data_IF_691782563926
#
_entry.id   IF_691782563926
#
_cell.length_a   1.000
_cell.length_b   1.000
_cell.length_c   1.000
_cell.angle_alpha   90.00
_cell.angle_beta   90.00
_cell.angle_gamma   90.00
#
_symmetry.space_group_name_H-M   'P 1'
#
loop_
_entity.id
_entity.type
_entity.pdbx_description
1 polymer ?
#
# COMPACT_ATOMS: atom_id res chain seq x y z
N UNK A 1 -47.07 66.05 49.91
CA UNK A 1 -47.97 65.77 50.04
C UNK A 1 -48.41 64.65 48.76
N UNK A 2 -48.66 63.27 48.99
CA UNK A 2 -49.42 62.08 48.00
C UNK A 2 -47.98 61.72 46.85
N UNK A 3 -47.81 60.63 47.06
CA UNK A 3 -48.11 59.15 47.52
C UNK A 3 -48.26 58.74 45.78
N UNK A 4 -47.77 57.96 45.23
CA UNK A 4 -47.76 57.41 44.02
C UNK A 4 -46.82 55.59 44.02
N UNK A 5 -47.26 54.83 44.03
CA UNK A 5 -46.62 53.46 43.73
C UNK A 5 -46.57 52.85 42.79
N UNK A 6 -45.68 52.48 41.83
CA UNK A 6 -46.50 51.90 40.75
C UNK A 6 -45.44 50.45 40.78
N UNK A 7 -46.07 48.92 40.58
CA UNK A 7 -45.37 47.98 40.94
C UNK A 7 -44.94 47.70 39.34
N UNK A 8 -43.65 46.98 38.98
CA UNK A 8 -43.21 46.45 38.21
C UNK A 8 -42.96 45.28 38.17
N UNK A 9 -43.73 44.25 37.39
CA UNK A 9 -44.06 42.58 37.45
C UNK A 9 -42.63 42.89 36.76
N UNK A 10 -41.61 41.70 37.13
CA UNK A 10 -40.52 41.15 36.54
C UNK A 10 -40.92 39.94 36.00
N UNK A 11 -40.58 40.19 34.64
CA UNK A 11 -40.92 38.82 34.06
C UNK A 11 -39.50 38.01 33.96
N UNK A 12 -39.28 36.81 34.67
CA UNK A 12 -38.62 35.91 34.68
C UNK A 12 -38.19 35.18 33.18
N UNK A 13 -37.52 35.30 32.28
CA UNK A 13 -36.90 34.53 31.71
C UNK A 13 -36.11 33.31 32.33
N UNK A 14 -36.76 32.40 31.75
CA UNK A 14 -36.14 31.17 32.03
C UNK A 14 -35.31 30.27 30.95
N UNK A 15 -34.03 30.77 30.88
CA UNK A 15 -33.33 30.37 30.04
C UNK A 15 -32.94 28.62 29.99
N UNK A 16 -34.10 28.14 29.21
CA UNK A 16 -33.32 26.51 28.90
C UNK A 16 -32.00 25.99 28.56
N UNK A 17 -31.12 26.20 29.61
CA UNK A 17 -29.62 25.89 28.38
C UNK A 17 -30.41 24.05 28.00
N UNK A 18 -30.20 23.74 26.81
CA UNK A 18 -29.84 22.50 26.29
C UNK A 18 -28.63 21.86 26.47
N UNK A 19 -27.87 21.56 27.45
CA UNK A 19 -27.35 20.35 27.54
C UNK A 19 -27.16 19.20 26.08
N UNK A 20 -26.64 19.87 25.20
CA UNK A 20 -26.54 18.93 24.24
C UNK A 20 -24.83 18.18 24.43
N UNK A 21 -25.45 16.78 24.92
CA UNK A 21 -24.64 15.82 25.36
C UNK A 21 -24.00 15.13 23.94
N UNK A 22 -22.84 15.80 23.51
CA UNK A 22 -22.27 15.33 22.26
C UNK A 22 -21.82 13.92 22.82
N UNK A 23 -22.20 13.07 22.32
CA UNK A 23 -21.21 11.88 22.49
C UNK A 23 -20.44 12.20 21.44
N UNK A 24 -19.17 12.46 22.52
CA UNK A 24 -17.83 12.38 22.59
C UNK A 24 -17.38 10.98 22.24
N UNK A 25 -17.77 10.88 20.82
CA UNK A 25 -17.04 9.18 20.62
C UNK A 25 -15.64 9.56 20.18
N UNK A 26 -14.81 9.66 21.29
CA UNK A 26 -13.42 9.63 20.80
C UNK A 26 -13.27 8.67 19.91
N UNK A 27 -13.64 8.50 18.46
CA UNK A 27 -12.71 7.79 17.47
C UNK A 27 -11.31 7.71 17.86
N UNK A 28 -10.37 7.66 18.71
CA UNK A 28 -8.90 7.26 18.91
C UNK A 28 -8.62 7.67 17.73
N UNK A 29 -8.07 8.34 17.09
CA UNK A 29 -7.35 9.11 16.27
C UNK A 29 -6.16 8.03 16.03
N UNK A 30 -6.85 6.58 15.03
CA UNK A 30 -5.81 5.73 14.73
C UNK A 30 -5.09 6.54 13.75
N UNK A 31 -4.62 6.76 13.99
CA UNK A 31 -3.19 7.37 12.52
C UNK A 31 -3.71 6.55 11.30
N UNK A 32 -3.62 7.08 10.00
CA UNK A 32 -3.88 6.58 9.13
C UNK A 32 -2.73 5.39 8.65
N UNK A 33 -3.23 4.34 8.28
CA UNK A 33 -2.21 2.99 8.31
C UNK A 33 -0.47 3.09 7.52
N UNK A 34 -0.50 3.98 6.54
CA UNK A 34 0.45 4.66 5.93
C UNK A 34 1.55 5.17 6.89
N UNK A 35 0.92 5.88 8.10
CA UNK A 35 1.66 6.80 8.93
C UNK A 35 2.61 6.06 9.93
N UNK A 36 2.05 4.33 10.32
CA UNK A 36 2.61 3.37 11.10
C UNK A 36 3.56 2.58 10.69
N UNK A 37 3.91 2.61 9.08
CA UNK A 37 4.67 1.60 8.53
C UNK A 37 5.86 2.43 8.14
N UNK A 38 6.77 1.77 7.64
CA UNK A 38 8.23 2.25 7.62
C UNK A 38 8.76 1.05 6.51
N UNK A 39 9.89 1.23 5.95
CA UNK A 39 10.39 0.23 4.26
C UNK A 39 11.72 0.23 5.12
N UNK A 40 12.21 -0.88 5.57
CA UNK A 40 13.63 -0.84 5.63
C UNK A 40 14.31 -1.72 4.35
N UNK A 41 16.06 -1.29 4.65
CA UNK A 41 16.74 -1.62 3.27
C UNK A 41 16.23 -1.66 2.02
N UNK A 42 14.96 -1.03 1.56
CA UNK A 42 14.52 -1.00 0.27
C UNK A 42 15.50 -1.36 -0.87
N UNK A 43 14.96 -2.04 -2.23
CA UNK A 43 16.10 -1.91 -3.09
C UNK A 43 15.14 -2.50 -4.58
N UNK A 44 15.72 -2.45 -5.70
CA UNK A 44 14.72 -2.73 -6.92
C UNK A 44 16.35 -3.61 -7.79
N UNK A 45 15.56 -4.49 -8.52
CA UNK A 45 16.83 -5.54 -9.67
C UNK A 45 16.81 -4.96 -10.71
N UNK A 46 18.71 -4.45 -10.72
CA UNK A 46 18.48 -4.40 -11.82
C UNK A 46 18.59 -4.95 -13.73
N UNK A 47 17.53 -4.45 -14.11
CA UNK A 47 17.37 -4.79 -15.88
C UNK A 47 17.11 -3.92 -16.87
N UNK A 48 17.58 -4.10 -18.03
CA UNK A 48 17.82 -3.28 -19.42
C UNK A 48 16.13 -3.61 -19.74
N UNK A 49 14.96 -4.37 -19.78
CA UNK A 49 14.14 -4.11 -19.84
C UNK A 49 12.96 -5.30 -19.10
N UNK A 50 11.81 -4.95 -19.58
CA UNK A 50 10.72 -6.20 -19.09
C UNK A 50 10.07 -5.53 -18.04
N UNK A 51 10.48 -6.74 -16.88
CA UNK A 51 9.26 -6.39 -15.80
C UNK A 51 10.58 -7.08 -14.30
N UNK A 52 10.51 -6.28 -13.18
CA UNK A 52 11.48 -6.75 -12.31
C UNK A 52 10.68 -6.43 -10.98
N UNK A 53 11.38 -6.73 -9.77
CA UNK A 53 10.69 -6.22 -8.62
C UNK A 53 11.55 -5.64 -7.84
N UNK A 54 11.23 -5.37 -6.78
CA UNK A 54 11.08 -4.39 -5.84
C UNK A 54 10.76 -4.96 -4.18
N UNK A 55 12.31 -4.71 -3.50
CA UNK A 55 12.50 -5.92 -2.40
C UNK A 55 12.72 -4.80 -1.10
N UNK A 56 12.44 -5.20 0.25
CA UNK A 56 12.81 -4.38 1.34
C UNK A 56 12.12 -5.36 2.74
N UNK A 57 11.87 -4.80 3.74
CA UNK A 57 11.30 -4.93 5.16
C UNK A 57 10.00 -4.12 5.35
N UNK A 58 9.13 -4.76 5.00
CA UNK A 58 7.93 -3.47 5.64
C UNK A 58 7.94 -3.71 7.30
N UNK A 59 7.76 -2.70 7.84
CA UNK A 59 7.69 -2.69 9.47
C UNK A 59 6.58 -2.06 9.30
N UNK A 60 5.81 -2.84 10.59
CA UNK A 60 4.42 -1.95 11.04
C UNK A 60 4.85 -1.62 12.70
N UNK A 61 5.24 -0.07 12.63
CA UNK A 61 5.29 0.14 13.68
C UNK A 61 4.21 0.46 14.78
N UNK A 62 3.04 0.31 14.31
CA UNK A 62 1.67 0.64 14.93
C UNK A 62 1.19 -0.39 15.84
N UNK A 63 -0.09 -0.46 16.47
CA UNK A 63 -0.86 -1.06 17.29
C UNK A 63 -1.86 -2.01 16.95
N UNK A 64 -2.16 -1.40 15.71
CA UNK A 64 -3.11 -2.43 14.91
C UNK A 64 -2.60 -2.89 13.07
N UNK A 65 -3.43 -4.04 13.06
CA UNK A 65 -2.39 -4.28 11.45
C UNK A 65 -2.96 -3.48 10.53
N UNK A 66 -2.16 -3.66 9.52
CA UNK A 66 -2.02 -2.67 8.55
C UNK A 66 -1.73 -3.75 7.24
N UNK A 67 -2.66 -3.55 6.12
CA UNK A 67 -2.82 -3.88 4.92
C UNK A 67 -2.73 -2.92 3.72
N UNK A 68 -1.86 -3.80 2.28
CA UNK A 68 -0.94 -2.76 1.59
C UNK A 68 -1.87 -3.84 0.66
N UNK A 69 -2.98 -2.50 0.05
CA UNK A 69 -4.11 -3.43 -1.16
C UNK A 69 -3.34 -3.29 -2.56
N UNK A 70 -2.08 -2.04 -2.81
CA UNK A 70 -1.57 -1.75 -3.86
C UNK A 70 -0.37 -1.06 -3.99
N UNK A 71 0.68 -0.91 -5.33
CA UNK A 71 1.53 -0.49 -5.22
C UNK A 71 1.36 0.07 -6.73
N UNK A 72 2.32 1.77 -6.96
CA UNK A 72 2.62 2.39 -7.97
C UNK A 72 4.08 3.05 -8.22
N UNK A 73 4.34 3.30 -9.40
CA UNK A 73 5.75 3.84 -9.56
C UNK A 73 5.85 3.91 -10.92
N UNK A 74 6.57 5.04 -10.97
CA UNK A 74 6.07 6.07 -12.45
C UNK A 74 7.36 5.06 -13.40
N UNK A 75 8.49 4.48 -13.33
CA UNK A 75 9.09 3.64 -14.27
C UNK A 75 8.36 2.65 -14.57
N UNK A 76 6.92 1.77 -14.19
CA UNK A 76 6.59 1.06 -15.13
C UNK A 76 4.95 1.30 -15.04
N UNK A 77 4.91 0.68 -16.14
CA UNK A 77 3.25 0.81 -16.81
C UNK A 77 1.94 0.27 -15.94
N UNK A 78 2.86 -0.95 -15.07
CA UNK A 78 2.22 -1.79 -14.01
C UNK A 78 2.72 -2.30 -13.16
N UNK A 79 2.30 -2.30 -11.81
CA UNK A 79 2.54 -2.33 -10.59
C UNK A 79 1.79 -3.20 -9.26
N UNK A 80 2.37 -4.39 -9.12
CA UNK A 80 1.48 -5.08 -8.50
C UNK A 80 1.90 -5.79 -7.24
N UNK A 81 1.12 -6.77 -5.73
CA UNK A 81 2.28 -6.96 -5.02
C UNK A 81 1.90 -8.53 -5.49
N UNK A 82 2.89 -9.25 -5.33
CA UNK A 82 3.25 -10.72 -5.99
C UNK A 82 3.56 -11.32 -4.60
N UNK A 83 3.00 -12.54 -4.78
CA UNK A 83 3.30 -14.09 -3.93
C UNK A 83 4.44 -14.97 -4.89
N UNK A 84 5.08 -15.87 -4.11
CA UNK A 84 6.06 -16.85 -4.42
C UNK A 84 5.32 -17.83 -3.97
N UNK A 85 4.32 -19.18 -4.96
CA UNK A 85 3.70 -20.43 -4.10
C UNK A 85 4.04 -21.61 -4.93
N UNK A 86 4.26 -22.29 -4.47
CA UNK A 86 4.93 -23.72 -4.77
C UNK A 86 3.81 -24.46 -5.96
N UNK A 87 4.16 -24.64 -7.11
CA UNK A 87 2.95 -24.94 -7.97
C UNK A 87 2.66 -26.73 -7.63
N UNK A 88 1.49 -27.29 -8.28
CA UNK A 88 1.20 -28.43 -7.94
C UNK A 88 1.91 -29.49 -8.44
N UNK A 89 3.24 -29.44 -9.91
CA UNK A 89 4.18 -29.82 -10.32
C UNK A 89 5.44 -29.47 -9.35
N UNK A 90 5.57 -29.20 -8.34
CA UNK A 90 6.56 -29.11 -7.38
C UNK A 90 7.72 -27.94 -7.60
N UNK A 91 7.10 -26.70 -9.03
CA UNK A 91 7.61 -25.61 -9.67
C UNK A 91 7.34 -24.43 -8.98
N UNK A 92 7.96 -23.19 -8.74
CA UNK A 92 7.74 -21.84 -7.83
C UNK A 92 7.26 -21.41 -8.53
N UNK A 93 5.73 -20.60 -8.59
CA UNK A 93 5.39 -19.99 -9.40
C UNK A 93 4.50 -18.11 -8.99
N UNK A 94 4.77 -17.73 -9.32
CA UNK A 94 4.46 -15.84 -8.66
C UNK A 94 2.91 -16.01 -9.22
N UNK A 95 2.41 -15.07 -8.36
CA UNK A 95 0.77 -14.62 -8.69
C UNK A 95 0.54 -13.72 -7.58
N UNK A 96 -0.06 -12.83 -8.69
CA UNK A 96 -0.80 -11.50 -7.42
C UNK A 96 -0.93 -12.03 -6.66
N UNK A 97 -1.54 -11.31 -5.32
CA UNK A 97 -1.94 -11.29 -4.27
C UNK A 97 -3.43 -10.37 -3.79
N UNK A 98 -4.27 -10.86 -5.00
CA UNK A 98 -5.83 -10.53 -4.96
C UNK A 98 -6.16 -9.97 -3.48
N UNK A 99 -5.64 -10.46 -2.15
CA UNK A 99 -6.07 -9.67 -0.77
C UNK A 99 -5.53 -8.66 -0.28
N UNK A 100 -4.12 -8.04 -1.21
CA UNK A 100 -3.30 -7.21 -1.17
C UNK A 100 -2.25 -8.02 0.63
N UNK A 101 -0.86 -7.53 0.76
CA UNK A 101 -0.25 -7.91 2.10
C UNK A 101 -0.72 -7.27 3.36
N UNK A 102 -0.90 -8.60 4.22
CA UNK A 102 -1.09 -7.77 5.48
C UNK A 102 -0.29 -8.13 6.45
N UNK A 103 0.44 -6.58 7.27
CA UNK A 103 1.01 -6.96 8.32
C UNK A 103 1.01 -6.43 10.04
N UNK A 104 0.94 -7.84 10.57
CA UNK A 104 0.39 -7.34 11.73
C UNK A 104 1.01 -6.18 12.67
N UNK A 105 0.60 -5.52 13.65
CA UNK A 105 0.61 -4.81 14.76
C UNK A 105 2.08 -5.09 15.62
N UNK A 106 3.16 -4.46 15.51
CA UNK A 106 4.86 -4.48 15.90
C UNK A 106 5.27 -5.17 14.76
N UNK A 107 4.98 -6.00 13.74
CA UNK A 107 5.55 -7.15 13.28
C UNK A 107 6.47 -6.39 11.73
N UNK A 108 7.18 -7.09 11.16
CA UNK A 108 7.96 -6.70 10.36
C UNK A 108 7.84 -7.97 9.51
N UNK A 109 7.76 -7.74 7.81
CA UNK A 109 7.49 -8.19 6.82
C UNK A 109 8.31 -8.48 5.49
N UNK A 110 8.98 -9.41 4.79
CA UNK A 110 10.31 -9.25 4.63
C UNK A 110 9.80 -9.48 3.06
N UNK A 111 9.99 -8.25 2.02
CA UNK A 111 9.74 -8.54 0.35
C UNK A 111 11.33 -8.79 -0.14
N UNK A 112 11.05 -10.29 -0.42
CA UNK A 112 12.21 -10.92 -0.89
C UNK A 112 12.28 -11.94 -2.22
N UNK A 113 13.53 -11.69 -3.06
CA UNK A 113 13.86 -12.96 -3.75
C UNK A 113 13.24 -14.13 -3.45
N UNK A 114 12.46 -14.78 -4.32
CA UNK A 114 11.67 -15.94 -4.30
C UNK A 114 10.65 -16.01 -2.57
N UNK A 115 10.25 -14.95 -2.28
CA UNK A 115 8.86 -14.46 -1.78
C UNK A 115 8.18 -13.64 -1.94
N UNK A 116 7.51 -12.80 -1.49
CA UNK A 116 7.22 -11.93 -1.73
C UNK A 116 7.50 -10.54 -2.26
N UNK A 117 7.09 -9.67 -3.11
CA UNK A 117 7.40 -8.93 -3.96
C UNK A 117 6.74 -7.73 -4.20
N UNK A 118 7.26 -6.58 -4.71
CA UNK A 118 6.62 -5.51 -5.42
C UNK A 118 6.66 -5.54 -6.99
N UNK A 119 5.80 -6.22 -7.86
CA UNK A 119 6.41 -6.28 -9.19
C UNK A 119 6.10 -5.23 -9.90
N UNK A 120 7.35 -4.79 -10.69
CA UNK A 120 7.46 -3.71 -11.97
C UNK A 120 7.27 -4.48 -13.10
N UNK A 121 6.18 -3.90 -13.83
CA UNK A 121 5.71 -4.51 -15.22
C UNK A 121 5.53 -3.66 -16.28
N UNK A 122 5.93 -3.61 -17.15
CA UNK A 122 6.05 -2.50 -18.84
C UNK A 122 6.90 -1.72 -18.33
N UNK A 123 8.08 -1.79 -18.09
CA UNK A 123 9.14 -0.99 -17.52
C UNK A 123 9.15 0.29 -18.88
N UNK A 124 9.11 1.57 -18.35
CA UNK A 124 9.32 2.68 -19.46
C UNK A 124 10.83 2.88 -19.60
N UNK A 125 11.67 2.39 -19.31
CA UNK A 125 13.04 2.69 -19.42
C UNK A 125 13.73 1.68 -18.38
N UNK A 126 15.25 1.45 -18.55
CA UNK A 126 16.35 0.68 -18.18
C UNK A 126 16.53 0.89 -16.97
N UNK A 127 16.31 0.16 -16.22
CA UNK A 127 16.56 0.07 -14.51
C UNK A 127 18.27 -0.08 -14.04
N UNK A 128 18.87 0.85 -14.49
CA UNK A 128 20.60 0.53 -14.16
C UNK A 128 21.01 0.80 -12.71
N UNK A 129 22.58 -0.09 -12.25
CA UNK A 129 22.87 -0.22 -11.29
C UNK A 129 23.22 1.12 -10.71
N UNK A 130 22.69 1.86 -9.24
CA UNK A 130 23.06 3.17 -9.34
C UNK A 130 21.72 3.92 -9.63
N UNK A 131 20.86 3.98 -10.12
CA UNK A 131 19.65 4.12 -10.34
C UNK A 131 18.71 4.07 -8.92
N UNK A 132 17.72 5.12 -9.17
CA UNK A 132 16.72 5.35 -7.73
C UNK A 132 15.51 5.03 -8.20
N UNK A 133 14.57 4.37 -7.91
CA UNK A 133 13.11 4.24 -8.05
C UNK A 133 12.51 4.26 -6.66
N UNK A 134 11.07 5.42 -7.29
CA UNK A 134 9.97 5.57 -6.36
C UNK A 134 8.96 4.51 -6.08
N UNK A 135 9.37 4.03 -5.29
CA UNK A 135 7.32 2.99 -4.99
C UNK A 135 6.78 3.88 -4.06
N UNK A 136 5.51 3.66 -4.55
CA UNK A 136 4.23 4.35 -3.83
C UNK A 136 3.45 3.01 -3.65
N UNK A 137 3.14 2.64 -1.40
CA UNK A 137 2.36 1.77 -1.03
C UNK A 137 0.86 1.93 -0.89
N UNK A 138 0.21 1.61 -1.59
CA UNK A 138 -2.00 1.98 -1.01
C UNK A 138 -2.07 1.11 -0.41
N UNK A 139 -2.35 1.50 0.93
CA UNK A 139 -3.11 1.14 2.42
C UNK A 139 -4.72 0.97 1.63
N UNK A 140 -5.71 -0.27 2.82
CA UNK A 140 -6.68 -0.62 2.98
C UNK A 140 -7.81 0.63 3.52
N UNK A 141 -6.90 1.72 3.91
CA UNK A 141 -7.84 2.97 4.21
C UNK A 141 -7.35 4.06 3.08
N UNK A 142 -6.87 4.11 2.00
CA UNK A 142 -6.87 4.86 1.06
C UNK A 142 -4.91 5.74 1.27
N UNK A 143 -5.02 5.49 2.83
CA UNK A 143 -3.49 5.84 2.90
C UNK A 143 -2.24 5.95 2.06
N UNK A 144 -1.67 6.28 1.84
CA UNK A 144 -0.10 5.72 0.93
C UNK A 144 1.28 6.18 1.78
N UNK A 145 2.23 5.57 1.30
CA UNK A 145 3.69 5.82 1.82
C UNK A 145 4.50 5.79 0.33
N UNK A 146 5.57 6.61 0.62
CA UNK A 146 6.43 6.62 -0.91
C UNK A 146 7.72 6.59 -0.21
N UNK A 147 8.36 5.30 -1.02
CA UNK A 147 9.81 5.22 -0.45
C UNK A 147 11.07 5.51 -1.74
N UNK A 148 12.12 5.32 -1.56
CA UNK A 148 12.99 5.15 -2.56
C UNK A 148 13.94 3.99 -2.72
N UNK A 149 14.06 3.20 -3.44
CA UNK A 149 14.64 2.26 -3.71
C UNK A 149 16.06 2.48 -4.91
N UNK A 150 17.32 2.28 -4.22
CA UNK A 150 18.14 2.24 -5.27
C UNK A 150 18.21 0.86 -5.45
N UNK A 151 18.53 0.65 -7.52
CA UNK A 151 18.54 -0.42 -8.31
C UNK A 151 19.66 -0.60 -7.73
N UNK A 152 19.71 -1.97 -7.36
CA UNK A 152 21.18 -3.18 -7.61
C UNK A 152 20.86 -4.18 -8.88
N UNK A 153 22.39 -4.55 -8.87
CA UNK A 153 22.77 -5.59 -9.49
C UNK A 153 22.40 -7.08 -8.71
N UNK A 154 21.59 -8.10 -9.08
CA UNK A 154 21.49 -9.09 -8.67
C UNK A 154 21.14 -9.98 -9.74
N UNK A 155 22.25 -11.49 -8.91
CA UNK A 155 22.31 -12.60 -9.52
C UNK A 155 21.44 -14.26 -9.80
N UNK A 156 21.06 -13.83 -7.87
CA UNK A 156 20.34 -14.76 -7.73
C UNK A 156 18.92 -14.84 -8.13
N UNK A 157 18.32 -15.92 -7.95
CA UNK A 157 16.90 -16.59 -8.35
C UNK A 157 16.65 -15.75 -10.02
N UNK A 158 16.27 -16.80 -10.78
CA UNK A 158 15.95 -16.72 -11.85
C UNK A 158 14.76 -17.18 -12.43
N UNK A 159 13.81 -16.31 -11.94
CA UNK A 159 12.49 -16.25 -12.09
C UNK A 159 11.97 -16.43 -13.44
N UNK A 160 11.60 -17.26 -14.08
CA UNK A 160 11.16 -17.54 -15.49
C UNK A 160 9.68 -17.08 -15.10
N UNK A 161 9.35 -15.68 -16.02
CA UNK A 161 8.11 -14.97 -16.27
C UNK A 161 7.29 -15.89 -17.41
N UNK A 162 6.70 -16.65 -17.04
CA UNK A 162 5.69 -17.70 -18.08
C UNK A 162 4.74 -15.96 -18.69
N UNK A 163 5.08 -15.49 -19.83
CA UNK A 163 4.20 -14.65 -20.62
C UNK A 163 3.01 -15.38 -21.14
N UNK A 164 2.22 -15.50 -20.91
CA UNK A 164 0.88 -16.08 -21.97
C UNK A 164 0.71 -15.53 -22.95
N UNK A 165 1.57 -15.98 -23.58
CA UNK A 165 1.16 -15.59 -25.02
C UNK A 165 0.20 -16.55 -25.70
N UNK A 166 -1.35 -15.99 -25.56
CA UNK A 166 -2.06 -16.63 -26.09
C UNK A 166 -1.70 -17.01 -27.80
N UNK A 167 -1.74 -18.55 -27.77
CA UNK A 167 -1.64 -19.31 -29.33
C UNK A 167 -2.25 -18.87 -29.90
N UNK A 168 -1.74 -17.65 -30.98
CA UNK A 168 -2.45 -17.16 -32.35
C UNK A 168 -1.65 -18.47 -33.45
N UNK A 169 -2.16 -19.49 -33.80
CA UNK A 169 -2.49 -20.53 -34.20
C UNK A 169 -2.23 -20.08 -35.41
N UNK A 170 -1.27 -20.38 -36.24
CA UNK A 170 -0.97 -19.92 -37.58
C UNK A 170 -0.90 -21.45 -38.44
N UNK A 171 -2.05 -21.93 -39.08
CA UNK A 171 -1.95 -23.20 -40.17
C UNK A 171 -1.04 -22.76 -41.31
N UNK A 172 -0.30 -23.19 -41.45
CA UNK A 172 0.62 -23.29 -42.26
C UNK A 172 -0.19 -24.45 -43.59
N UNK A 173 -0.64 -24.64 -43.96
CA UNK A 173 -0.97 -25.38 -44.90
C UNK A 173 0.25 -25.08 -46.17
N UNK A 174 1.17 -26.09 -46.83
CA UNK A 174 2.11 -26.68 -47.06
C UNK A 174 1.16 -27.52 -48.60
N UNK A 175 1.19 -26.83 -49.81
CA UNK A 175 0.68 -27.54 -50.66
C UNK A 175 2.22 -27.60 -51.73
#
# INVERSE_FOLDING_TARGET
MRRGAAALAGAALAVTALAACGDDSSAADAGDQASSVSIQDPWVKAVDSGATAAFGIVTNDGDADVTITGADSEVAGTTQLHETTMSDDGGMSMQEMEGGLTVGAGEDHALEPGGDHVMLMELTEPLEPGAEVEVTLTFADDSQTTFTAPVRSYTGAQEEYEHDHGDDGHDHEHE
#
